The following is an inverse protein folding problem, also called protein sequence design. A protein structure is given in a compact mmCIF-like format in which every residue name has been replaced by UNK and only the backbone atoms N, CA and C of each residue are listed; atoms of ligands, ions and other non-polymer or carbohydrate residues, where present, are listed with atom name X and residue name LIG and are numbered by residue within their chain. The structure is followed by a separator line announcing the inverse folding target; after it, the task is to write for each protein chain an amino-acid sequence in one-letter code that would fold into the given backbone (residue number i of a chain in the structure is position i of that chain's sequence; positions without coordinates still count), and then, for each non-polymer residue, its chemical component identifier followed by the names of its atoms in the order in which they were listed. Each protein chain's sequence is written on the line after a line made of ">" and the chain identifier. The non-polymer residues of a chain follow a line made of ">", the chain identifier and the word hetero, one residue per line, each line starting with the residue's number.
data_IF_575328861395
#
_entry.id   IF_575328861395
#
_cell.length_a   1.000
_cell.length_b   1.000
_cell.length_c   1.000
_cell.angle_alpha   90.00
_cell.angle_beta   90.00
_cell.angle_gamma   90.00
#
_symmetry.space_group_name_H-M   'P 1'
#
loop_
_entity.id
_entity.type
_entity.pdbx_description
1 polymer ?
#
# COMPACT_ATOMS: atom_id res chain seq x y z
N UNK A 1 15.95 -11.75 -1.18
CA UNK A 1 14.90 -11.78 0.07
C UNK A 1 13.44 -11.20 -0.01
N UNK A 2 12.70 -11.40 0.36
CA UNK A 2 11.66 -10.17 0.04
C UNK A 2 11.43 -8.53 0.83
N UNK A 3 10.99 -7.91 0.50
CA UNK A 3 11.35 -6.57 1.05
C UNK A 3 9.20 -5.94 1.55
N UNK A 4 9.76 -5.29 2.68
CA UNK A 4 8.48 -4.88 3.14
C UNK A 4 8.28 -3.70 3.92
N UNK A 5 6.87 -2.85 3.16
CA UNK A 5 6.56 -2.09 3.85
C UNK A 5 5.86 -2.09 4.78
N UNK A 6 5.31 -0.68 5.66
CA UNK A 6 4.01 -1.54 6.52
C UNK A 6 3.50 0.47 6.64
N UNK A 7 2.18 0.35 6.23
CA UNK A 7 1.08 1.68 7.18
C UNK A 7 0.32 1.04 8.03
N UNK A 8 1.25 2.02 9.77
CA UNK A 8 0.24 1.11 10.73
C UNK A 8 -0.87 2.41 10.94
N UNK A 9 -2.04 1.93 11.24
CA UNK A 9 -2.98 2.73 11.72
C UNK A 9 -3.06 3.06 12.80
N UNK A 10 -2.52 4.12 13.25
CA UNK A 10 -2.56 4.13 14.59
C UNK A 10 -3.44 5.48 15.17
N UNK A 11 -3.64 5.68 16.57
CA UNK A 11 -4.90 6.56 16.78
C UNK A 11 -5.59 7.86 16.38
N UNK A 12 -4.07 8.33 15.90
CA UNK A 12 -4.16 9.67 15.22
C UNK A 12 -4.74 9.64 13.82
N UNK A 13 -4.90 8.43 13.13
CA UNK A 13 -4.86 7.84 11.31
C UNK A 13 -6.20 8.17 11.63
N UNK A 14 -7.00 8.13 10.15
CA UNK A 14 -8.18 8.79 9.95
C UNK A 14 -9.14 7.44 10.36
N UNK A 15 -8.67 6.14 9.89
CA UNK A 15 -9.51 5.08 10.41
C UNK A 15 -8.14 4.22 10.97
N UNK A 16 -9.09 3.31 12.48
CA UNK A 16 -7.94 2.70 12.95
C UNK A 16 -7.77 0.85 12.58
N UNK A 17 -9.17 0.79 11.61
CA UNK A 17 -8.86 -0.77 10.46
C UNK A 17 -9.43 -0.57 9.54
N UNK A 18 -8.89 -1.05 8.74
CA UNK A 18 -9.21 -1.34 6.88
C UNK A 18 -9.34 -2.31 6.52
N UNK A 19 -10.35 -2.91 5.63
CA UNK A 19 -10.73 -4.15 5.05
C UNK A 19 -9.74 -3.89 3.52
N UNK A 20 -9.58 -5.85 3.34
CA UNK A 20 -8.90 -5.80 1.73
C UNK A 20 -9.56 -5.21 0.92
N UNK A 21 -10.76 -5.09 1.08
CA UNK A 21 -11.94 -4.73 0.25
C UNK A 21 -11.73 -3.17 -0.19
N UNK A 22 -11.84 -2.42 0.59
CA UNK A 22 -11.65 -0.99 0.77
C UNK A 22 -9.96 -0.70 0.67
N UNK A 23 -8.90 -1.49 0.88
CA UNK A 23 -7.86 -1.10 0.02
C UNK A 23 -7.73 -1.22 -1.22
N UNK A 24 -8.82 -2.55 -1.86
CA UNK A 24 -8.86 -2.75 -3.72
C UNK A 24 -9.39 -1.59 -4.23
N UNK A 25 -10.64 -0.73 -3.33
CA UNK A 25 -11.04 0.23 -3.80
C UNK A 25 -10.22 1.42 -3.67
N UNK A 26 -9.11 1.77 -2.98
CA UNK A 26 -8.48 2.76 -3.13
C UNK A 26 -7.21 2.09 -3.98
N UNK A 27 -7.06 1.56 -4.28
CA UNK A 27 -6.25 1.00 -5.34
C UNK A 27 -6.76 1.62 -6.98
N UNK A 28 -7.85 1.20 -7.39
CA UNK A 28 -9.16 1.50 -8.26
C UNK A 28 -9.13 2.63 -8.56
N UNK A 29 -9.29 3.71 -6.99
CA UNK A 29 -9.27 5.07 -6.99
C UNK A 29 -8.22 5.54 -7.42
N UNK A 30 -6.79 5.29 -6.85
CA UNK A 30 -5.33 5.41 -7.61
C UNK A 30 -5.34 5.71 -8.52
N UNK A 31 -5.61 4.26 -9.70
CA UNK A 31 -5.28 3.93 -10.69
C UNK A 31 -6.21 4.85 -12.01
N UNK A 32 -7.42 5.38 -11.51
CA UNK A 32 -8.39 6.01 -11.59
C UNK A 32 -7.98 7.58 -12.03
N UNK A 33 -7.35 8.62 -10.57
CA UNK A 33 -6.51 9.82 -10.51
C UNK A 33 -5.39 9.65 -11.30
N UNK A 34 -5.19 8.57 -11.11
CA UNK A 34 -3.13 8.58 -12.37
C UNK A 34 -3.30 8.57 -13.56
N UNK A 35 -4.54 7.85 -14.06
CA UNK A 35 -4.73 7.82 -15.18
C UNK A 35 -4.96 9.48 -16.22
N UNK A 36 -5.85 10.26 -15.04
CA UNK A 36 -6.40 11.40 -15.78
C UNK A 36 -5.09 12.79 -15.57
N UNK A 37 -4.26 12.21 -15.03
CA UNK A 37 -2.73 13.34 -14.75
C UNK A 37 -2.04 12.80 -16.22
N UNK A 38 -2.50 11.57 -16.68
CA UNK A 38 -1.63 11.50 -17.51
C UNK A 38 -2.25 11.77 -18.74
N UNK A 39 -3.25 11.86 -19.22
CA UNK A 39 -4.33 12.24 -20.23
C UNK A 39 -4.24 14.38 -20.58
N UNK A 40 -3.87 14.83 -19.40
CA UNK A 40 -3.71 16.01 -19.66
C UNK A 40 -2.26 16.32 -19.82
N UNK A 41 -1.59 15.47 -20.84
CA UNK A 41 0.14 15.76 -20.52
C UNK A 41 -0.17 15.10 -22.09
N UNK A 42 -0.57 14.71 -23.09
CA UNK A 42 -0.78 14.42 -24.34
C UNK A 42 0.49 13.73 -24.63
N UNK A 43 0.30 12.62 -23.97
CA UNK A 43 0.96 10.97 -24.08
C UNK A 43 0.06 9.97 -24.13
N UNK A 44 0.18 8.71 -24.29
CA UNK A 44 -0.50 7.79 -24.85
C UNK A 44 -0.08 7.19 -23.25
N UNK A 45 -0.60 7.70 -22.11
CA UNK A 45 0.12 7.31 -20.89
C UNK A 45 -0.97 6.80 -19.72
N UNK A 46 -2.11 6.93 -20.63
CA UNK A 46 -3.13 6.13 -19.41
C UNK A 46 -2.53 4.73 -19.18
N UNK A 47 -2.42 3.71 -19.71
CA UNK A 47 -2.25 2.85 -19.61
C UNK A 47 -0.66 2.16 -18.70
N UNK A 48 0.03 3.11 -18.82
CA UNK A 48 1.75 3.39 -18.35
C UNK A 48 2.11 3.78 -16.66
N UNK A 49 0.86 4.76 -16.20
CA UNK A 49 0.95 5.37 -14.89
C UNK A 49 1.42 4.57 -14.04
N UNK A 50 0.30 3.40 -13.55
CA UNK A 50 -0.05 2.29 -12.63
C UNK A 50 0.24 1.06 -13.37
N UNK A 51 0.82 0.18 -13.74
CA UNK A 51 0.24 -0.77 -15.08
C UNK A 51 0.21 -2.25 -14.13
N UNK A 52 -0.78 -2.52 -13.27
CA UNK A 52 -1.16 -3.22 -12.70
C UNK A 52 -2.42 -3.82 -12.72
N UNK A 53 -2.70 -5.50 -12.42
CA UNK A 53 -4.20 -5.85 -12.01
C UNK A 53 -3.93 -6.37 -10.67
N UNK A 54 -5.10 -6.11 -10.44
CA UNK A 54 -5.41 -6.67 -9.06
C UNK A 54 -5.78 -8.01 -9.32
N UNK A 55 -5.13 -9.11 -8.55
CA UNK A 55 -5.51 -10.58 -8.56
C UNK A 55 -5.69 -11.10 -7.18
N UNK A 56 -6.66 -12.02 -6.98
CA UNK A 56 -6.86 -12.70 -5.37
C UNK A 56 -7.03 -14.23 -5.53
N UNK A 57 -6.32 -14.58 -4.92
CA UNK A 57 -6.99 -16.21 -4.89
C UNK A 57 -7.83 -16.58 -3.64
N UNK A 58 -8.76 -17.67 -4.07
CA UNK A 58 -10.01 -17.67 -3.43
C UNK A 58 -9.40 -18.17 -1.79
N UNK A 59 -8.10 -19.18 -1.77
CA UNK A 59 -7.76 -18.89 -0.41
C UNK A 59 -7.42 -17.78 0.76
N UNK A 60 -7.00 -16.61 0.08
CA UNK A 60 -6.45 -15.26 0.33
C UNK A 60 -7.47 -14.06 0.51
N UNK A 61 -8.56 -14.68 0.63
CA UNK A 61 -10.19 -13.70 0.11
C UNK A 61 -10.30 -13.05 1.49
N UNK A 62 -10.34 -11.78 1.87
CA UNK A 62 -10.23 -11.61 3.43
C UNK A 62 -9.03 -10.73 3.91
N UNK A 63 -7.88 -11.70 3.52
CA UNK A 63 -6.72 -11.21 4.10
C UNK A 63 -5.70 -10.53 3.17
N UNK A 64 -5.55 -11.14 2.09
CA UNK A 64 -4.88 -10.53 1.28
C UNK A 64 -4.93 -10.66 -0.44
N UNK A 65 -4.39 -9.48 -1.39
CA UNK A 65 -4.02 -9.91 -2.57
C UNK A 65 -3.05 -9.20 -3.39
N UNK A 66 -2.86 -9.61 -4.48
CA UNK A 66 -1.75 -8.93 -5.01
C UNK A 66 -1.89 -8.19 -6.66
N UNK A 67 -0.65 -7.25 -6.92
CA UNK A 67 -0.99 -6.53 -8.10
C UNK A 67 -0.53 -7.37 -8.69
N UNK A 68 -0.50 -7.72 -9.98
CA UNK A 68 0.59 -8.39 -10.68
C UNK A 68 0.33 -7.44 -12.28
N UNK A 69 1.70 -7.71 -13.12
CA UNK A 69 1.85 -7.14 -14.56
C UNK A 69 2.11 -7.79 -15.15
N UNK A 70 1.39 -7.48 -16.79
CA UNK A 70 2.13 -7.55 -17.57
C UNK A 70 3.09 -7.35 -18.32
N UNK A 71 3.72 -5.97 -18.19
CA UNK A 71 4.75 -5.36 -18.93
C UNK A 71 5.59 -6.10 -17.86
N UNK A 72 7.09 -5.70 -19.09
CA UNK A 72 8.50 -6.36 -18.86
C UNK A 72 9.13 -5.57 -17.61
N UNK A 73 8.64 -4.42 -17.55
CA UNK A 73 9.21 -3.58 -16.17
C UNK A 73 9.09 -3.77 -15.13
N UNK A 74 7.89 -4.63 -14.69
CA UNK A 74 7.35 -4.99 -13.41
C UNK A 74 6.60 -6.35 -13.33
N UNK A 75 6.68 -7.05 -12.12
CA UNK A 75 6.07 -8.05 -11.73
C UNK A 75 5.04 -8.01 -10.90
N UNK A 76 5.22 -7.89 -10.16
CA UNK A 76 4.24 -8.42 -8.66
C UNK A 76 4.84 -7.53 -7.56
N UNK A 77 3.51 -7.39 -6.59
CA UNK A 77 3.11 -6.49 -5.17
C UNK A 77 2.00 -6.96 -4.64
N UNK A 78 2.87 -7.74 -3.24
CA UNK A 78 1.86 -8.04 -2.36
C UNK A 78 1.19 -7.01 -1.43
N UNK A 79 0.08 -7.12 -1.33
CA UNK A 79 -0.82 -6.33 -0.41
C UNK A 79 -1.56 -6.92 0.65
N UNK A 80 -1.70 -7.28 2.10
CA UNK A 80 -2.42 -7.40 3.06
C UNK A 80 -2.98 -6.71 3.83
N UNK A 81 -3.44 -6.90 4.98
CA UNK A 81 -4.04 -6.64 6.71
C UNK A 81 -3.62 -7.35 7.43
N UNK A 82 -2.85 -7.24 8.76
CA UNK A 82 -3.06 -7.38 9.44
C UNK A 82 -3.07 -7.11 11.25
N UNK A 83 -2.81 -7.04 12.03
CA UNK A 83 -2.44 -7.02 13.39
C UNK A 83 -1.64 -7.32 14.14
N UNK A 84 -0.95 -6.10 15.30
CA UNK A 84 -0.02 -6.80 15.98
C UNK A 84 0.12 -6.04 17.17
N UNK A 85 0.42 -6.76 18.53
CA UNK A 85 -0.39 -6.21 19.76
C UNK A 85 1.30 -5.12 20.24
N UNK A 86 0.81 -4.10 20.30
CA UNK A 86 1.80 -2.71 21.00
C UNK A 86 1.43 -3.14 22.62
N UNK A 87 2.81 -2.95 23.04
CA UNK A 87 2.61 -1.76 24.55
C UNK A 87 3.31 -0.87 24.28
N UNK A 88 1.85 -0.27 25.04
CA UNK A 88 2.29 1.25 25.54
C UNK A 88 3.07 1.88 26.69
N UNK A 89 3.32 3.13 26.89
CA UNK A 89 4.42 2.92 27.55
C UNK A 89 3.57 3.41 28.72
N UNK A 90 1.95 3.52 29.49
CA UNK A 90 1.93 3.33 30.56
C UNK A 90 1.77 1.58 30.58
N UNK A 91 2.20 1.09 30.08
CA UNK A 91 2.26 -0.70 30.38
C UNK A 91 0.99 -1.21 29.41
N UNK A 92 -0.12 -0.50 28.93
CA UNK A 92 -1.31 -1.08 28.45
C UNK A 92 -0.94 -2.08 27.15
N UNK A 93 -1.57 -3.16 26.67
CA UNK A 93 -1.78 -3.49 25.18
C UNK A 93 -2.65 -3.21 24.52
N UNK A 94 -2.23 -2.70 23.15
CA UNK A 94 -3.38 -2.98 22.57
C UNK A 94 -3.26 -3.61 20.60
N UNK A 95 -4.23 -4.22 20.13
CA UNK A 95 -4.00 -4.39 18.96
C UNK A 95 -4.11 -3.37 17.87
N UNK A 96 -3.10 -3.39 17.21
CA UNK A 96 -2.72 -2.21 16.26
C UNK A 96 -3.04 -2.86 14.71
N UNK A 97 -4.12 -2.17 13.88
CA UNK A 97 -4.25 -2.80 12.21
C UNK A 97 -3.08 -2.10 11.36
N UNK A 98 -2.09 -2.82 10.44
CA UNK A 98 -1.33 -2.56 9.64
C UNK A 98 -1.80 -2.94 7.98
N UNK A 99 -0.96 -2.11 7.75
CA UNK A 99 -1.26 -2.78 5.67
C UNK A 99 -0.29 -2.62 5.61
N UNK A 100 0.40 -4.44 4.76
CA UNK A 100 1.82 -4.55 4.49
C UNK A 100 1.53 -4.86 2.90
N UNK A 101 2.55 -3.61 2.80
CA UNK A 101 3.02 -4.01 0.93
C UNK A 101 4.25 -4.65 0.94
N UNK A 102 4.00 -6.19 0.45
CA UNK A 102 5.55 -7.07 0.21
C UNK A 102 6.28 -7.06 -1.32
N UNK A 103 7.62 -7.33 -1.68
CA UNK A 103 8.09 -7.42 -2.88
C UNK A 103 8.64 -8.64 -3.13
N UNK A 104 8.01 -9.35 -3.60
CA UNK A 104 8.74 -10.53 -3.56
C UNK A 104 9.51 -11.03 -4.36
N UNK A 105 10.99 -11.50 -4.11
CA UNK A 105 12.18 -11.88 -4.66
C UNK A 105 12.37 -11.40 -6.11
N UNK A 106 11.05 -12.19 -7.25
CA UNK A 106 10.78 -11.44 -8.55
C UNK A 106 10.32 -10.16 -8.69
N UNK A 107 10.03 -9.28 -8.17
CA UNK A 107 10.58 -7.97 -7.80
C UNK A 107 11.51 -7.23 -8.66
N UNK A 108 10.75 -6.19 -9.12
CA UNK A 108 11.81 -5.28 -10.51
C UNK A 108 12.29 -3.91 -9.64
N UNK A 109 12.59 -3.13 -10.06
CA UNK A 109 13.38 -1.80 -9.57
C UNK A 109 11.73 -1.15 -10.12
N UNK A 110 11.40 -1.69 -10.97
CA UNK A 110 9.90 -0.57 -10.94
C UNK A 110 8.90 -1.05 -9.86
N UNK A 111 8.50 -2.33 -9.60
CA UNK A 111 7.64 -2.74 -8.54
C UNK A 111 8.25 -1.69 -7.32
N UNK A 112 9.43 -1.86 -7.00
CA UNK A 112 9.55 -0.66 -5.69
C UNK A 112 9.43 0.78 -5.87
N UNK A 113 9.41 1.11 -7.41
CA UNK A 113 8.95 2.58 -7.32
C UNK A 113 7.34 2.47 -6.89
N UNK A 114 6.89 1.66 -7.96
CA UNK A 114 5.28 2.00 -7.87
C UNK A 114 5.26 1.53 -6.16
N UNK A 115 5.46 0.78 -5.71
CA UNK A 115 4.90 0.13 -4.35
C UNK A 115 5.26 1.48 -3.24
N UNK A 116 6.41 2.07 -3.63
CA UNK A 116 6.27 3.53 -3.11
C UNK A 116 5.74 4.39 -3.23
N UNK A 117 5.33 4.48 -4.19
CA UNK A 117 4.01 5.73 -4.89
C UNK A 117 2.70 5.30 -4.50
N UNK A 118 2.66 4.15 -4.02
CA UNK A 118 1.40 3.56 -3.25
C UNK A 118 1.45 4.09 -2.18
N UNK A 119 1.92 2.94 -1.44
CA UNK A 119 1.77 2.95 0.30
C UNK A 119 2.09 4.52 0.26
N UNK A 120 2.97 5.09 -0.13
CA UNK A 120 2.77 6.72 0.09
C UNK A 120 1.37 7.73 0.12
N UNK A 121 0.83 7.17 -0.84
CA UNK A 121 -1.01 7.56 -1.67
C UNK A 121 -1.85 6.69 -0.67
N UNK A 122 -1.58 5.53 0.27
CA UNK A 122 -2.46 5.14 1.07
C UNK A 122 -2.40 5.72 2.32
N UNK A 123 -0.93 5.61 2.95
CA UNK A 123 -0.09 6.93 3.93
C UNK A 123 -1.06 8.30 4.38
N UNK A 124 -0.85 8.80 3.24
CA UNK A 124 -1.93 9.85 3.23
C UNK A 124 -2.87 10.44 3.47
N UNK A 125 -3.75 9.53 2.42
CA UNK A 125 -5.49 8.85 2.66
C UNK A 125 -5.78 8.52 3.98
N UNK A 126 -5.18 7.86 4.75
CA UNK A 126 -5.73 7.32 6.01
C UNK A 126 -5.05 7.86 7.02
N UNK A 127 -3.99 8.90 6.94
CA UNK A 127 -3.24 9.71 8.28
C UNK A 127 -2.30 8.82 8.44
N UNK A 128 -1.80 7.91 8.33
CA UNK A 128 -1.19 6.87 8.69
C UNK A 128 0.34 6.86 9.18
N UNK A 129 0.58 5.90 9.82
CA UNK A 129 2.60 6.23 9.91
C UNK A 129 3.23 4.73 8.92
N UNK A 130 3.65 5.60 8.14
CA UNK A 130 4.23 4.48 7.25
C UNK A 130 6.23 4.58 7.36
N UNK A 131 6.37 3.06 7.60
CA UNK A 131 7.74 2.66 7.47
C UNK A 131 8.03 1.87 6.19
N UNK A 132 9.00 2.88 5.20
CA UNK A 132 9.05 2.74 4.02
C UNK A 132 10.04 0.97 3.51
N UNK A 133 10.06 0.51 2.75
CA UNK A 133 10.99 -0.73 2.49
C UNK A 133 12.51 -0.12 2.53
N UNK A 134 13.13 0.90 2.75
CA UNK A 134 14.19 1.04 3.34
C UNK A 134 14.64 1.38 4.90
N UNK A 135 13.80 1.30 6.23
CA UNK A 135 12.49 1.59 7.56
C UNK A 135 12.58 2.76 7.94
N UNK A 136 12.83 3.73 6.59
CA UNK A 136 12.30 5.10 6.83
C UNK A 136 10.86 5.65 7.28
N UNK A 137 10.77 6.09 8.34
CA UNK A 137 9.52 6.42 8.85
C UNK A 137 8.72 7.64 8.49
N UNK A 138 7.36 7.98 7.88
CA UNK A 138 7.04 9.08 7.41
C UNK A 138 6.16 9.08 7.82
N UNK A 139 5.19 9.76 8.83
CA UNK A 139 3.66 10.33 9.19
C UNK A 139 3.44 11.40 8.63
N UNK A 140 2.38 10.95 8.44
CA UNK A 140 0.79 11.60 7.77
C UNK A 140 -0.56 11.75 8.64
N UNK A 141 -0.25 11.99 10.17
CA UNK A 141 -1.43 12.44 11.24
C UNK A 141 -0.52 13.73 11.43
N UNK A 142 -1.70 14.24 11.80
CA UNK A 142 -1.13 15.89 12.39
C UNK A 142 -0.90 15.43 13.69
N UNK A 143 0.60 15.80 13.87
CA UNK A 143 1.18 15.98 15.28
C UNK A 143 0.60 16.87 16.09
N UNK A 144 0.96 16.69 17.74
CA UNK A 144 0.29 17.71 18.71
C UNK A 144 1.78 17.97 19.29
#
# INVERSE_FOLDING_TARGET
>A
MSSNAYIKLVPSSSQQTISTEELKDLFNYYKQITAKTGDQVDWNYEYSAFPYDLKEKEEAKGSWFYLHSSHDRYNAILIGVDKETITEEDGTERDQSYIQLTLPETATAGDKGKANEFSKFIAKKMQGELHLFNSRVMYFYPRK
#
